data_IF_818206980899
#
_entry.id   IF_818206980899
#
_cell.length_a   1.000
_cell.length_b   1.000
_cell.length_c   1.000
_cell.angle_alpha   90.00
_cell.angle_beta   90.00
_cell.angle_gamma   90.00
#
_symmetry.space_group_name_H-M   'P 1'
#
loop_
_entity.id
_entity.type
_entity.pdbx_description
1 polymer ?
#
# COMPACT_ATOMS: atom_id res chain seq x y z
N UNK A 1 72.79 18.38 38.37
CA UNK A 1 71.46 19.00 37.36
C UNK A 1 71.12 17.83 36.28
N UNK A 2 70.25 16.70 36.82
CA UNK A 2 69.74 15.57 35.92
C UNK A 2 68.68 15.86 35.26
N UNK A 3 69.06 16.12 33.62
CA UNK A 3 68.07 16.52 32.92
C UNK A 3 67.20 15.47 32.78
N UNK A 4 65.91 14.86 32.99
CA UNK A 4 64.67 14.44 32.95
C UNK A 4 64.03 13.88 31.38
N UNK A 5 64.52 13.43 30.36
CA UNK A 5 64.20 13.39 29.40
C UNK A 5 62.68 12.69 29.17
N UNK A 6 61.69 13.09 28.86
CA UNK A 6 60.08 12.37 29.46
C UNK A 6 60.15 12.12 27.57
N UNK A 7 59.82 10.49 27.16
CA UNK A 7 59.76 10.49 26.09
C UNK A 7 58.09 10.46 25.94
N UNK A 8 57.64 11.36 25.00
CA UNK A 8 56.60 11.14 25.05
C UNK A 8 56.12 9.96 23.31
N UNK A 9 55.40 8.64 24.21
CA UNK A 9 54.73 7.65 23.33
C UNK A 9 53.99 8.42 22.27
N UNK A 10 53.85 8.83 21.38
CA UNK A 10 52.82 8.82 20.23
C UNK A 10 51.92 7.42 19.31
N UNK A 11 50.75 7.19 20.45
CA UNK A 11 50.27 6.25 20.15
C UNK A 11 49.19 6.52 18.79
N UNK A 12 49.87 5.91 17.21
CA UNK A 12 49.13 6.19 15.87
C UNK A 12 47.91 5.13 16.22
N UNK A 13 46.89 5.41 16.64
CA UNK A 13 45.46 4.66 16.29
C UNK A 13 45.29 4.73 14.99
N UNK A 14 46.04 3.28 14.12
CA UNK A 14 45.45 3.43 12.80
C UNK A 14 44.00 3.15 13.24
N UNK A 15 43.48 4.12 12.17
CA UNK A 15 41.71 4.18 12.09
C UNK A 15 41.66 2.95 10.28
N UNK A 16 41.37 1.88 10.68
CA UNK A 16 40.96 0.81 9.59
C UNK A 16 40.06 0.89 8.95
N UNK A 17 40.18 1.80 7.39
CA UNK A 17 39.42 2.42 6.74
C UNK A 17 38.81 1.22 6.06
N UNK A 18 39.28 0.24 6.12
CA UNK A 18 38.72 -1.17 5.65
C UNK A 18 37.12 -1.78 6.08
N UNK A 19 36.34 -1.47 7.33
CA UNK A 19 35.57 -1.75 7.65
C UNK A 19 34.48 -0.97 7.44
N UNK A 20 34.15 -0.43 6.42
CA UNK A 20 32.63 0.15 5.87
C UNK A 20 31.85 -1.11 5.00
N UNK A 21 31.41 -1.71 6.14
CA UNK A 21 30.17 -3.04 5.91
C UNK A 21 29.35 -2.03 4.90
N UNK A 22 29.38 -2.01 3.71
CA UNK A 22 28.21 -1.29 2.78
C UNK A 22 26.72 -2.53 3.22
N UNK A 23 26.22 -2.01 3.83
CA UNK A 23 24.74 -2.17 3.70
C UNK A 23 24.02 -2.11 2.53
N UNK A 24 24.61 -2.95 2.04
CA UNK A 24 23.24 -3.05 0.83
C UNK A 24 21.62 -3.28 1.32
N UNK A 25 21.26 -2.40 1.19
CA UNK A 25 19.43 -2.33 1.38
C UNK A 25 18.99 -3.37 0.24
N UNK A 26 18.79 -4.67 0.49
CA UNK A 26 18.20 -5.72 -0.20
C UNK A 26 17.04 -5.36 -0.33
N UNK A 27 16.10 -4.86 -1.37
CA UNK A 27 14.77 -4.98 -1.25
C UNK A 27 13.94 -6.07 -1.43
N UNK A 28 12.78 -6.55 -0.83
CA UNK A 28 11.91 -7.70 -0.86
C UNK A 28 11.21 -7.97 -1.91
N UNK A 29 10.70 -9.13 -2.31
CA UNK A 29 9.74 -9.03 -2.99
C UNK A 29 8.26 -8.95 -1.78
N UNK A 30 8.71 -9.59 -0.62
CA UNK A 30 7.35 -9.96 0.09
C UNK A 30 8.03 -9.37 1.55
N UNK A 31 7.00 -8.36 2.09
CA UNK A 31 7.24 -7.47 3.04
C UNK A 31 5.29 -7.80 4.35
N UNK A 32 5.29 -8.04 5.07
CA UNK A 32 4.30 -8.08 5.59
C UNK A 32 4.09 -7.25 6.50
N UNK A 33 3.02 -6.47 6.66
CA UNK A 33 2.00 -5.69 7.55
C UNK A 33 0.82 -5.42 7.82
N UNK A 34 1.03 -5.41 8.97
CA UNK A 34 -0.46 -6.13 9.40
C UNK A 34 -0.89 -4.56 11.08
N UNK A 35 -1.71 -4.66 10.39
CA UNK A 35 -2.50 -3.36 11.80
C UNK A 35 -4.02 -3.77 12.29
N UNK A 36 -4.52 -2.87 12.97
CA UNK A 36 -5.92 -2.99 13.31
C UNK A 36 -7.27 -2.77 12.08
N UNK A 37 -6.52 -2.22 10.92
CA UNK A 37 -7.31 -1.91 9.64
C UNK A 37 -7.18 -3.05 8.63
N UNK A 38 -5.62 -3.50 8.27
CA UNK A 38 -5.40 -4.36 7.43
C UNK A 38 -4.21 -5.15 7.73
N UNK A 39 -4.12 -5.88 6.71
CA UNK A 39 -2.91 -6.74 6.58
C UNK A 39 -2.81 -7.40 4.82
N UNK A 40 -1.21 -6.67 4.94
CA UNK A 40 -0.75 -6.52 3.41
C UNK A 40 0.17 -7.30 3.19
N UNK A 41 0.39 -7.85 2.18
CA UNK A 41 2.05 -8.19 1.66
C UNK A 41 2.52 -7.34 0.50
N UNK A 42 3.60 -6.89 0.93
CA UNK A 42 3.54 -5.35 0.05
C UNK A 42 5.39 -5.74 -0.45
N UNK A 43 5.29 -5.32 -1.58
CA UNK A 43 6.46 -5.62 -2.57
C UNK A 43 7.40 -4.29 -2.72
N UNK A 44 8.73 -4.36 -2.10
CA UNK A 44 9.79 -3.19 -1.93
C UNK A 44 10.59 -3.28 -3.52
N UNK A 45 10.47 -4.08 -4.23
CA UNK A 45 10.78 -4.09 -5.83
C UNK A 45 10.04 -3.27 -6.78
N UNK A 46 8.72 -3.54 -6.40
CA UNK A 46 7.86 -2.93 -7.25
C UNK A 46 7.06 -1.44 -6.98
N UNK A 47 7.44 -1.60 -5.31
CA UNK A 47 6.63 -0.24 -5.11
C UNK A 47 5.23 -0.32 -4.73
N UNK A 48 4.86 -1.74 -4.75
CA UNK A 48 3.60 -1.64 -4.59
C UNK A 48 2.59 -3.11 -3.55
N UNK A 49 1.66 -2.80 -3.27
CA UNK A 49 1.12 -4.70 -2.78
C UNK A 49 0.93 -5.37 -3.75
N UNK A 50 1.22 -6.58 -2.87
CA UNK A 50 1.31 -7.90 -3.59
C UNK A 50 -0.42 -7.92 -3.59
N UNK A 51 -0.87 -8.08 -2.46
CA UNK A 51 -2.31 -8.59 -2.05
C UNK A 51 -2.23 -7.78 -0.50
N UNK A 52 -3.88 -7.46 -0.28
CA UNK A 52 -4.35 -6.44 0.77
C UNK A 52 -5.82 -7.85 1.07
N UNK A 53 -5.72 -7.47 2.55
CA UNK A 53 -7.13 -8.22 3.44
C UNK A 53 -7.62 -7.46 4.04
N UNK A 54 -8.52 -7.07 4.52
CA UNK A 54 -9.61 -6.59 5.29
C UNK A 54 -10.93 -6.69 5.55
N UNK A 55 -11.82 -5.98 6.50
CA UNK A 55 -13.62 -6.84 6.93
C UNK A 55 -13.55 -4.88 7.05
N UNK A 56 -15.16 -5.01 5.84
CA UNK A 56 -16.09 -3.64 6.00
C UNK A 56 -16.84 -4.11 6.96
N UNK A 57 -17.28 -3.12 7.93
CA UNK A 57 -18.20 -3.35 8.91
C UNK A 57 -19.26 -1.89 8.47
N UNK A 58 -20.36 -2.08 9.15
CA UNK A 58 -21.53 -1.05 9.54
C UNK A 58 -20.76 -0.58 10.87
N UNK A 59 -20.42 0.93 11.16
CA UNK A 59 -20.03 1.64 12.22
C UNK A 59 -20.63 3.22 11.56
N UNK A 60 -20.56 3.81 13.20
CA UNK A 60 -20.99 4.89 13.33
C UNK A 60 -19.71 5.82 12.82
N UNK A 61 -20.07 6.86 11.76
CA UNK A 61 -18.85 8.12 11.62
C UNK A 61 -18.87 8.94 12.20
N UNK A 62 -17.17 8.69 12.90
CA UNK A 62 -16.28 9.41 13.48
C UNK A 62 -15.53 10.43 13.50
N UNK A 63 -14.76 9.64 12.48
CA UNK A 63 -13.44 10.46 11.59
C UNK A 63 -13.82 11.40 9.80
N UNK A 64 -13.30 12.21 9.67
CA UNK A 64 -13.08 12.83 8.45
C UNK A 64 -12.00 13.13 8.47
N UNK A 65 -11.78 12.67 6.85
CA UNK A 65 -10.22 13.07 5.97
C UNK A 65 -9.53 14.31 6.61
N UNK A 66 -10.14 15.10 6.43
CA UNK A 66 -9.84 16.28 6.50
C UNK A 66 -8.70 17.16 5.22
N UNK A 67 -7.25 17.23 6.01
CA UNK A 67 -6.07 17.45 4.88
C UNK A 67 -5.15 15.66 5.35
N UNK A 68 -5.71 14.63 5.56
CA UNK A 68 -4.65 13.78 5.80
C UNK A 68 -3.82 13.66 4.11
N UNK A 69 -3.03 13.33 4.15
CA UNK A 69 -1.92 12.82 3.15
C UNK A 69 -1.24 11.42 3.64
N UNK A 70 -0.57 10.66 2.54
CA UNK A 70 0.08 9.76 2.68
C UNK A 70 1.46 9.84 3.36
N UNK A 71 1.74 8.51 4.41
CA UNK A 71 3.05 8.31 4.57
C UNK A 71 3.12 7.35 4.27
N UNK A 72 4.93 7.10 4.53
CA UNK A 72 6.18 6.16 4.39
C UNK A 72 6.35 5.46 5.87
N UNK A 73 6.45 4.21 5.25
CA UNK A 73 6.28 3.24 6.73
C UNK A 73 7.61 3.19 6.88
N UNK A 74 7.77 3.47 7.94
CA UNK A 74 9.55 3.20 8.57
C UNK A 74 10.22 1.76 8.55
N UNK A 75 11.61 1.55 7.29
CA UNK A 75 11.98 0.54 7.25
C UNK A 75 11.10 -0.41 6.17
N UNK A 76 10.05 0.13 5.12
CA UNK A 76 9.71 -0.64 3.87
C UNK A 76 9.78 0.43 3.16
N UNK A 77 10.46 0.13 1.79
CA UNK A 77 10.98 0.76 0.68
C UNK A 77 9.19 0.66 0.36
N UNK A 78 9.09 1.81 0.22
CA UNK A 78 7.47 1.99 -0.61
C UNK A 78 7.46 3.54 -1.77
N UNK A 79 6.47 3.54 -3.02
CA UNK A 79 6.06 4.08 -3.80
C UNK A 79 6.03 5.82 -2.70
N UNK A 80 6.46 6.56 -2.83
CA UNK A 80 5.97 8.25 -2.32
C UNK A 80 5.35 9.01 -3.16
N UNK A 81 5.48 10.33 -3.19
CA UNK A 81 4.51 11.74 -3.82
C UNK A 81 5.42 12.00 -5.00
N UNK A 82 6.63 11.14 -5.45
CA UNK A 82 7.32 11.52 -6.91
C UNK A 82 6.67 10.51 -7.66
N UNK A 83 6.07 9.34 -7.53
CA UNK A 83 5.40 8.60 -8.14
C UNK A 83 4.20 8.52 -9.01
N UNK A 84 3.44 9.89 -7.77
CA UNK A 84 1.92 10.34 -8.40
C UNK A 84 2.82 11.90 -8.94
N UNK A 85 3.67 12.51 -9.34
CA UNK A 85 3.58 13.87 -9.14
C UNK A 85 3.39 13.87 -11.21
N UNK A 86 2.25 15.11 -11.65
CA UNK A 86 2.04 15.63 -12.99
C UNK A 86 1.77 13.92 -13.50
N UNK A 87 1.62 12.58 -13.38
CA UNK A 87 1.27 11.91 -14.34
C UNK A 87 -0.38 11.55 -13.62
N UNK A 88 -0.66 10.24 -14.70
CA UNK A 88 -2.41 9.70 -15.17
C UNK A 88 -2.68 9.06 -13.60
N UNK A 89 -1.66 8.92 -12.37
CA UNK A 89 -2.16 7.70 -11.37
C UNK A 89 -2.48 8.39 -10.16
N UNK A 90 -3.69 8.05 -10.05
CA UNK A 90 -3.82 8.56 -8.17
C UNK A 90 -3.15 7.74 -7.30
N UNK A 91 -3.39 7.98 -6.08
CA UNK A 91 -2.90 7.31 -4.92
C UNK A 91 -4.06 6.76 -4.59
N UNK A 92 -4.38 5.44 -5.92
CA UNK A 92 -5.16 4.71 -5.31
C UNK A 92 -5.31 3.79 -3.47
N UNK A 93 -6.23 3.98 -3.22
CA UNK A 93 -6.09 3.63 -1.86
C UNK A 93 -6.68 2.05 -1.75
N UNK A 94 -6.06 0.68 -1.71
CA UNK A 94 -6.40 -0.51 -1.64
C UNK A 94 -7.67 -0.83 -0.23
N UNK A 95 -7.44 -0.46 1.17
CA UNK A 95 -8.54 -0.51 1.99
C UNK A 95 -8.68 0.82 2.03
N UNK A 96 -9.72 1.03 1.25
CA UNK A 96 -10.66 2.70 1.18
C UNK A 96 -10.77 3.25 2.57
N UNK A 97 -10.28 4.36 2.49
CA UNK A 97 -10.50 5.84 3.78
C UNK A 97 -11.64 5.70 4.19
N UNK A 98 -13.08 5.16 2.90
CA UNK A 98 -14.48 5.97 3.54
C UNK A 98 -14.89 4.53 4.15
N UNK A 99 -14.10 3.66 4.30
CA UNK A 99 -14.38 2.33 5.28
C UNK A 99 -14.04 1.85 6.73
N UNK A 100 -13.55 3.11 6.99
CA UNK A 100 -12.46 3.64 8.01
C UNK A 100 -12.30 4.61 9.04
N UNK A 101 -13.71 5.14 9.05
CA UNK A 101 -14.81 6.59 9.40
C UNK A 101 -14.26 6.25 10.91
N UNK A 102 -14.43 5.34 11.40
CA UNK A 102 -15.14 4.77 12.82
C UNK A 102 -13.85 5.63 13.92
N UNK A 103 -12.73 5.49 13.58
CA UNK A 103 -11.83 6.41 14.37
C UNK A 103 -10.81 7.11 13.37
N UNK A 104 -10.24 8.44 14.32
CA UNK A 104 -9.14 8.71 13.60
C UNK A 104 -7.76 7.63 13.21
N UNK A 105 -7.76 7.18 14.27
CA UNK A 105 -6.86 6.45 14.29
C UNK A 105 -6.74 5.10 12.94
N UNK A 106 -7.77 5.25 12.67
CA UNK A 106 -8.05 3.86 11.70
C UNK A 106 -7.91 4.43 10.56
N UNK A 107 -8.84 5.37 10.47
CA UNK A 107 -9.17 6.28 8.99
C UNK A 107 -7.37 6.42 8.89
N UNK A 108 -6.49 7.30 9.47
CA UNK A 108 -5.04 7.56 9.14
C UNK A 108 -4.25 6.58 9.07
N UNK A 109 -4.78 5.13 9.27
CA UNK A 109 -4.05 4.01 8.69
C UNK A 109 -4.17 3.74 7.64
N UNK A 110 -5.22 4.18 6.75
CA UNK A 110 -5.85 4.05 5.49
C UNK A 110 -4.58 4.61 4.45
N UNK A 111 -3.98 6.24 5.18
CA UNK A 111 -3.07 6.82 4.74
C UNK A 111 -1.76 6.56 4.14
N UNK A 112 -1.53 5.21 4.90
CA UNK A 112 -0.17 4.67 4.03
C UNK A 112 0.41 4.09 3.48
N UNK A 113 1.49 4.20 2.54
CA UNK A 113 1.73 3.99 1.18
C UNK A 113 1.87 2.88 1.09
N UNK A 114 2.09 2.06 2.04
CA UNK A 114 2.12 0.27 1.79
C UNK A 114 0.67 0.09 1.62
N UNK A 115 -0.40 1.15 2.05
CA UNK A 115 -1.78 0.69 1.56
C UNK A 115 -2.43 1.38 0.05
N UNK A 116 -1.01 1.78 -0.49
CA UNK A 116 -1.50 2.81 -1.86
C UNK A 116 -1.30 2.18 -2.86
N UNK A 117 -1.92 2.06 -4.58
CA UNK A 117 -1.23 1.71 -5.61
C UNK A 117 -1.32 2.81 -6.20
N UNK A 118 -0.35 2.87 -7.83
CA UNK A 118 -0.76 3.25 -8.56
C UNK A 118 -1.91 3.22 -9.69
N UNK A 119 -3.18 4.13 -9.25
CA UNK A 119 -4.51 3.26 -10.04
C UNK A 119 -4.64 4.42 -11.27
N UNK A 120 -5.13 4.11 -12.07
CA UNK A 120 -5.55 5.23 -13.29
C UNK A 120 -6.67 5.68 -12.47
N UNK A 121 -6.65 7.56 -12.67
CA UNK A 121 -7.17 8.26 -12.12
C UNK A 121 -9.01 7.95 -12.66
N UNK A 122 -9.20 7.48 -13.69
CA UNK A 122 -10.68 7.69 -13.96
C UNK A 122 -11.36 6.36 -13.25
N UNK A 123 -10.76 5.32 -13.00
CA UNK A 123 -10.54 3.78 -12.39
C UNK A 123 -11.29 3.91 -11.22
N UNK A 124 -10.20 4.51 -10.38
CA UNK A 124 -10.05 5.07 -8.88
C UNK A 124 -11.35 5.69 -8.77
N UNK A 125 -11.49 7.22 -9.09
CA UNK A 125 -12.58 8.25 -9.20
C UNK A 125 -14.45 7.62 -9.38
N UNK A 126 -14.21 6.35 -10.43
CA UNK A 126 -15.34 5.93 -10.82
C UNK A 126 -15.58 4.45 -10.51
N UNK A 127 -15.65 3.80 -11.11
CA UNK A 127 -16.13 2.69 -10.72
C UNK A 127 -15.53 1.66 -9.57
N UNK A 128 -14.26 1.79 -9.25
CA UNK A 128 -13.37 1.29 -8.40
C UNK A 128 -14.33 1.73 -7.28
N UNK A 129 -14.61 3.40 -7.25
CA UNK A 129 -15.07 3.81 -5.80
C UNK A 129 -16.17 3.51 -5.57
N UNK A 130 -17.52 3.32 -6.73
CA UNK A 130 -18.86 3.12 -6.53
C UNK A 130 -18.66 1.59 -5.72
N UNK A 131 -18.00 0.59 -6.68
CA UNK A 131 -17.73 -0.88 -5.82
C UNK A 131 -17.87 -0.65 -4.40
N UNK A 132 -16.54 0.20 -3.89
CA UNK A 132 -16.42 0.29 -2.50
C UNK A 132 -17.97 1.10 -1.94
N UNK A 133 -18.40 2.04 -2.30
CA UNK A 133 -19.29 2.68 -1.81
C UNK A 133 -20.45 1.67 -1.83
N UNK A 134 -20.81 0.24 -2.85
CA UNK A 134 -22.01 -0.38 -2.63
C UNK A 134 -21.39 -1.95 -1.51
N UNK A 135 -20.25 -2.09 -1.61
CA UNK A 135 -19.74 -2.78 -0.28
C UNK A 135 -19.63 -2.58 1.03
N UNK A 136 -19.57 -1.15 1.52
CA UNK A 136 -20.04 -0.61 2.66
C UNK A 136 -21.65 -0.45 2.93
N UNK A 137 -22.48 -0.37 1.69
CA UNK A 137 -23.93 -0.57 2.11
C UNK A 137 -24.50 -2.13 2.06
N UNK A 138 -23.41 -3.06 1.12
CA UNK A 138 -23.73 -4.59 1.85
C UNK A 138 -23.46 -4.78 3.06
N UNK A 139 -22.40 -4.42 3.84
CA UNK A 139 -21.81 -4.37 5.10
C UNK A 139 -22.73 -4.03 5.84
N UNK A 140 -23.58 -2.88 5.94
CA UNK A 140 -24.65 -2.11 6.54
C UNK A 140 -25.84 -3.45 6.79
N UNK A 141 -26.23 -3.63 5.42
CA UNK A 141 -27.54 -4.70 5.07
C UNK A 141 -27.31 -5.99 5.81
N UNK A 142 -26.27 -6.53 5.51
CA UNK A 142 -26.20 -8.22 5.65
C UNK A 142 -25.26 -8.47 6.71
N UNK A 143 -24.19 -7.79 6.92
CA UNK A 143 -23.44 -7.80 7.98
C UNK A 143 -22.09 -7.48 7.30
N UNK A 144 -20.39 -7.59 8.22
CA UNK A 144 -18.97 -7.98 7.74
C UNK A 144 -19.11 -8.37 6.38
N UNK A 145 -18.39 -7.62 5.23
CA UNK A 145 -17.49 -8.19 4.42
C UNK A 145 -16.28 -8.50 4.39
N UNK A 146 -15.60 -9.44 4.42
CA UNK A 146 -14.49 -10.17 3.98
C UNK A 146 -13.99 -9.19 2.57
N UNK A 147 -12.82 -8.45 2.59
CA UNK A 147 -12.10 -8.13 1.02
C UNK A 147 -11.02 -8.54 1.00
N UNK A 148 -10.59 -9.09 0.16
CA UNK A 148 -9.05 -9.60 -0.54
C UNK A 148 -8.66 -8.64 -1.70
N UNK A 149 -7.86 -7.76 -1.84
CA UNK A 149 -7.80 -7.52 -3.21
C UNK A 149 -6.15 -7.74 -3.83
N UNK A 150 -6.25 -8.17 -4.77
CA UNK A 150 -4.68 -8.54 -5.26
C UNK A 150 -4.27 -7.87 -6.39
N UNK A 151 -3.13 -7.22 -6.47
CA UNK A 151 -2.38 -6.48 -7.59
C UNK A 151 -2.16 -7.48 -8.89
N UNK A 152 -2.44 -7.62 -9.57
CA UNK A 152 -2.09 -7.94 -11.35
C UNK A 152 -1.18 -6.82 -11.89
N UNK A 153 0.08 -8.42 -11.98
CA UNK A 153 1.62 -7.40 -12.61
C UNK A 153 2.04 -8.59 -13.70
N UNK A 154 2.58 -8.49 -14.74
CA UNK A 154 3.13 -8.93 -15.48
C UNK A 154 4.39 -8.96 -16.34
N UNK A 155 5.28 -9.44 -17.00
CA UNK A 155 6.66 -9.03 -17.33
C UNK A 155 6.72 -8.13 -18.36
N UNK A 156 5.52 -7.82 -18.65
CA UNK A 156 5.59 -6.41 -19.76
C UNK A 156 4.94 -5.05 -18.76
N UNK A 157 4.74 -5.27 -17.32
CA UNK A 157 4.24 -4.33 -16.80
C UNK A 157 5.42 -3.00 -16.27
N UNK A 158 4.52 -2.03 -16.84
CA UNK A 158 4.88 -0.52 -16.89
C UNK A 158 5.61 -0.15 -15.66
N UNK A 159 7.56 -0.28 -15.57
CA UNK A 159 8.03 0.95 -14.54
C UNK A 159 8.19 1.83 -14.62
N UNK A 160 7.80 3.16 -13.59
CA UNK A 160 8.02 4.30 -13.65
C UNK A 160 9.31 4.61 -13.62
N UNK A 161 10.29 6.03 -14.35
CA UNK A 161 11.45 6.43 -14.27
C UNK A 161 11.77 6.42 -12.71
N UNK A 162 11.11 6.80 -11.66
CA UNK A 162 11.00 7.03 -10.53
C UNK A 162 11.09 5.54 -9.78
N UNK A 163 10.67 4.17 -10.41
CA UNK A 163 11.09 2.80 -9.56
C UNK A 163 9.68 2.11 -9.88
N UNK A 164 8.72 2.63 -9.29
CA UNK A 164 7.43 2.17 -8.93
C UNK A 164 7.31 1.71 -10.02
N UNK A 165 6.41 0.43 -10.49
CA UNK A 165 5.86 -0.17 -10.93
C UNK A 165 4.19 -0.23 -11.38
N UNK A 166 3.97 0.00 -12.64
CA UNK A 166 2.16 0.27 -12.47
C UNK A 166 1.40 -1.08 -12.63
N UNK A 167 0.87 -1.74 -11.58
CA UNK A 167 0.03 -2.92 -11.76
C UNK A 167 -0.70 -2.70 -13.51
N UNK A 168 -1.10 -3.54 -13.95
CA UNK A 168 -1.96 -4.18 -14.98
C UNK A 168 -3.29 -4.57 -14.34
N UNK A 169 -3.96 -4.39 -13.41
CA UNK A 169 -5.28 -4.80 -13.11
C UNK A 169 -5.26 -5.07 -11.48
N UNK A 170 -6.31 -4.96 -10.88
CA UNK A 170 -6.19 -5.63 -9.35
C UNK A 170 -7.89 -6.76 -9.58
N UNK A 171 -7.84 -7.47 -8.87
CA UNK A 171 -8.75 -8.48 -8.34
C UNK A 171 -9.31 -7.94 -6.86
N UNK A 172 -10.79 -7.95 -6.85
CA UNK A 172 -11.39 -7.48 -5.76
C UNK A 172 -12.27 -9.19 -5.25
N UNK A 173 -11.82 -9.63 -3.82
CA UNK A 173 -12.40 -11.06 -3.67
C UNK A 173 -13.58 -10.45 -2.57
N UNK A 174 -14.54 -10.31 -2.71
CA UNK A 174 -15.70 -10.39 -1.55
C UNK A 174 -16.16 -11.69 -0.65
N UNK A 175 -16.04 -11.79 0.56
CA UNK A 175 -16.63 -13.10 1.25
C UNK A 175 -17.72 -12.17 1.83
N UNK A 176 -18.73 -12.29 1.94
CA UNK A 176 -20.08 -12.16 3.04
C UNK A 176 -19.93 -13.31 4.38
N UNK A 177 -20.99 -12.70 5.35
CA UNK A 177 -21.00 -13.18 6.62
C UNK A 177 -21.72 -14.71 6.31
N UNK A 178 -22.76 -14.85 5.49
CA UNK A 178 -22.96 -16.23 4.69
C UNK A 178 -22.25 -16.92 3.99
N UNK A 179 -21.20 -16.72 3.99
CA UNK A 179 -20.23 -17.24 3.31
C UNK A 179 -20.52 -17.27 1.29
N UNK A 180 -21.23 -16.21 0.86
CA UNK A 180 -21.49 -15.84 -0.77
C UNK A 180 -20.57 -15.02 -0.56
N UNK A 181 -19.56 -15.43 -1.88
CA UNK A 181 -18.45 -14.64 -2.61
C UNK A 181 -19.29 -13.99 -3.94
N UNK A 182 -18.30 -13.07 -4.01
CA UNK A 182 -18.75 -12.27 -5.65
C UNK A 182 -16.81 -11.63 -5.88
N UNK A 183 -16.44 -12.16 -6.80
CA UNK A 183 -15.05 -11.55 -7.88
C UNK A 183 -15.33 -10.74 -8.69
N UNK A 184 -13.99 -9.71 -8.55
CA UNK A 184 -14.22 -8.85 -9.89
C UNK A 184 -12.72 -8.81 -10.19
N UNK A 185 -12.99 -8.22 -11.77
CA UNK A 185 -11.13 -7.73 -12.08
C UNK A 185 -11.57 -6.34 -12.95
N UNK A 186 -10.58 -5.66 -12.34
CA UNK A 186 -10.52 -4.71 -12.99
C UNK A 186 -8.92 -4.45 -14.20
N UNK A 187 -9.16 -4.06 -15.17
CA UNK A 187 -7.53 -3.36 -15.59
C UNK A 187 -7.66 -2.06 -15.03
N UNK A 188 -6.27 -1.77 -15.23
CA UNK A 188 -5.74 -0.69 -14.27
C UNK A 188 -5.76 0.45 -15.88
N UNK A 189 -7.13 0.58 -16.16
CA UNK A 189 -7.79 1.96 -17.42
C UNK A 189 -8.64 2.01 -17.08
N UNK A 190 -9.59 3.05 -18.30
CA UNK A 190 -10.65 3.57 -18.32
C UNK A 190 -11.21 2.89 -18.83
N UNK A 191 -12.40 2.80 -18.03
CA UNK A 191 -13.57 2.02 -18.85
C UNK A 191 -15.14 2.91 -18.74
N UNK A 192 -15.59 2.52 -19.81
CA UNK A 192 -17.28 3.00 -20.01
C UNK A 192 -18.15 1.84 -19.14
N UNK A 193 -17.70 0.61 -18.39
CA UNK A 193 -18.53 -0.51 -18.09
C UNK A 193 -19.00 0.24 -16.48
N UNK A 194 -20.01 -0.19 -16.00
CA UNK A 194 -20.73 -0.52 -14.58
C UNK A 194 -19.59 -1.26 -13.72
N UNK A 195 -19.58 -0.62 -12.34
CA UNK A 195 -18.99 -1.74 -11.79
C UNK A 195 -19.15 -3.08 -11.72
N UNK A 196 -20.59 -3.34 -11.83
CA UNK A 196 -21.05 -4.86 -11.55
C UNK A 196 -20.90 -5.58 -13.08
N UNK A 197 -20.48 -4.89 -14.54
CA UNK A 197 -19.85 -5.31 -15.43
C UNK A 197 -18.53 -6.19 -15.39
N UNK A 198 -17.78 -5.74 -14.07
CA UNK A 198 -16.57 -6.39 -13.75
C UNK A 198 -16.49 -7.45 -13.30
N UNK A 199 -17.85 -8.10 -12.68
CA UNK A 199 -18.02 -9.67 -11.72
C UNK A 199 -17.45 -10.87 -12.99
N UNK A 200 -16.41 -11.51 -12.05
CA UNK A 200 -15.82 -12.54 -13.07
C UNK A 200 -16.16 -14.06 -12.18
N UNK A 201 -15.91 -14.90 -12.66
CA UNK A 201 -16.27 -16.04 -11.48
C UNK A 201 -15.42 -16.43 -10.59
N UNK A 202 -16.04 -16.77 -9.14
CA UNK A 202 -14.82 -16.89 -8.37
C UNK A 202 -14.39 -18.26 -8.42
N UNK A 203 -13.21 -18.16 -8.79
CA UNK A 203 -12.61 -19.93 -8.68
C UNK A 203 -11.91 -20.29 -7.38
#
# INVERSE_FOLDING_TARGET
>A
MSKLYIFILLIFISCDKNNLQNFEFELREEVMVENAVFRISYNEIKEQPNWIEYTVTDFIKVADRGNMDFYTVRNIWTSDDNDYYKNEWDKGHMAPAGSFTDSWSNLAKTFSFVNCALQKDSLNRGEWRELEEQVRYWAKDTGPVDVRIELKFSSNSTVLETGATIPDGFYKYLTFSDNRKMCFYFDNSSTDKDWSEHEINCN
#
